data_IF_079370442240
#
_entry.id   IF_079370442240
#
_cell.length_a   1.000
_cell.length_b   1.000
_cell.length_c   1.000
_cell.angle_alpha   90.00
_cell.angle_beta   90.00
_cell.angle_gamma   90.00
#
_symmetry.space_group_name_H-M   'P 1'
#
loop_
_entity.id
_entity.type
_entity.pdbx_description
1 polymer ?
#
# COMPACT_ATOMS: atom_id res chain seq x y z
N UNK A 1 6.11 -29.88 -4.90
CA UNK A 1 5.02 -29.00 -3.97
C UNK A 1 3.59 -29.43 -4.93
N UNK A 2 2.26 -29.63 -4.81
CA UNK A 2 1.19 -29.80 -5.12
C UNK A 2 0.29 -28.78 -4.59
N UNK A 3 -0.86 -28.44 -5.45
CA UNK A 3 -1.95 -27.23 -4.43
C UNK A 3 -2.99 -28.29 -3.94
N UNK A 4 -3.52 -27.64 -2.76
CA UNK A 4 -3.99 -27.73 -1.68
C UNK A 4 -3.18 -28.55 -0.55
N UNK A 5 -1.65 -29.16 -0.68
CA UNK A 5 -1.09 -29.56 -0.02
C UNK A 5 -0.57 -28.54 1.52
N UNK A 6 -1.03 -28.81 2.61
CA UNK A 6 -1.04 -28.01 3.78
C UNK A 6 0.31 -28.33 4.68
N UNK A 7 0.46 -29.88 4.50
CA UNK A 7 1.72 -30.24 4.73
C UNK A 7 2.94 -29.79 4.29
N UNK A 8 2.88 -30.27 3.12
CA UNK A 8 4.06 -29.52 2.51
C UNK A 8 4.47 -27.97 2.81
N UNK A 9 3.09 -27.18 2.83
CA UNK A 9 3.28 -25.70 3.08
C UNK A 9 4.24 -25.28 4.83
N UNK A 10 3.72 -25.96 5.51
CA UNK A 10 4.06 -25.84 7.08
C UNK A 10 5.77 -26.49 6.89
N UNK A 11 5.54 -27.72 6.29
CA UNK A 11 7.49 -28.16 6.40
C UNK A 11 8.24 -26.96 5.50
N UNK A 12 7.68 -26.40 4.45
CA UNK A 12 8.61 -25.27 3.53
C UNK A 12 8.52 -24.01 4.44
N UNK A 13 7.89 -23.79 5.64
CA UNK A 13 7.66 -22.52 6.05
C UNK A 13 9.09 -22.72 6.95
N UNK A 14 9.41 -24.03 7.48
CA UNK A 14 10.67 -24.28 8.80
C UNK A 14 11.88 -24.09 7.72
N UNK A 15 11.87 -24.76 6.17
CA UNK A 15 13.20 -24.94 5.64
C UNK A 15 13.49 -23.49 5.34
N UNK A 16 12.51 -22.47 5.15
CA UNK A 16 12.99 -21.21 4.38
C UNK A 16 13.60 -20.44 5.62
N UNK A 17 12.94 -20.44 6.49
CA UNK A 17 13.29 -19.74 7.90
C UNK A 17 14.87 -19.95 8.41
N UNK A 18 15.38 -21.93 7.89
CA UNK A 18 16.77 -22.07 8.27
C UNK A 18 17.34 -22.13 6.80
N UNK A 19 17.41 -20.99 5.78
CA UNK A 19 16.96 -21.73 4.56
C UNK A 19 18.33 -23.15 4.01
N UNK A 20 17.76 -24.11 4.63
CA UNK A 20 17.65 -25.69 3.87
C UNK A 20 17.35 -25.85 2.79
N UNK A 21 17.80 -27.09 1.87
CA UNK A 21 17.70 -27.51 0.62
C UNK A 21 16.93 -26.83 -0.23
N UNK A 22 15.68 -26.90 -0.56
CA UNK A 22 15.06 -26.11 -1.40
C UNK A 22 14.47 -24.61 -0.81
N UNK A 23 14.46 -24.39 0.68
CA UNK A 23 14.28 -23.32 1.51
C UNK A 23 14.92 -22.50 1.09
N UNK A 24 16.41 -22.60 0.97
CA UNK A 24 17.22 -21.72 0.27
C UNK A 24 16.87 -21.03 -0.99
N UNK A 25 16.49 -21.34 -1.78
CA UNK A 25 16.26 -20.70 -2.76
C UNK A 25 14.67 -19.74 -2.62
N UNK A 26 13.75 -20.24 -1.79
CA UNK A 26 12.74 -19.42 -1.49
C UNK A 26 12.55 -18.28 -0.52
N UNK A 27 13.94 -18.43 0.53
CA UNK A 27 13.88 -17.35 1.22
C UNK A 27 14.42 -16.23 0.74
N UNK A 28 14.89 -15.53 -0.07
CA UNK A 28 14.78 -14.58 -1.03
C UNK A 28 13.65 -13.52 -1.51
N UNK A 29 12.21 -14.16 -1.39
CA UNK A 29 11.44 -14.03 -2.01
C UNK A 29 11.22 -14.19 -3.75
N UNK A 30 9.83 -13.98 -3.91
CA UNK A 30 9.83 -15.05 -5.10
C UNK A 30 10.18 -14.29 -6.55
N UNK A 31 10.32 -12.93 -6.40
CA UNK A 31 10.99 -12.77 -7.96
C UNK A 31 12.71 -13.32 -7.55
N UNK A 32 12.96 -13.07 -6.99
CA UNK A 32 14.71 -13.76 -6.55
C UNK A 32 14.64 -15.43 -7.12
N UNK A 33 13.97 -16.00 -6.40
CA UNK A 33 13.22 -17.18 -6.35
C UNK A 33 12.93 -18.12 -7.51
N UNK A 34 12.48 -16.85 -8.26
CA UNK A 34 11.97 -17.17 -9.91
C UNK A 34 12.95 -17.43 -10.71
N UNK A 35 13.81 -16.10 -10.25
CA UNK A 35 15.04 -16.64 -11.31
C UNK A 35 16.48 -17.59 -11.54
N UNK A 36 16.15 -17.98 -9.89
CA UNK A 36 17.14 -19.00 -9.04
C UNK A 36 16.02 -20.65 -9.86
N UNK A 37 15.38 -20.57 -9.88
CA UNK A 37 14.70 -22.03 -10.31
C UNK A 37 14.67 -21.77 -11.89
N UNK A 38 14.37 -20.64 -12.47
CA UNK A 38 14.36 -20.24 -14.31
C UNK A 38 13.51 -21.06 -14.84
N UNK A 39 13.65 -21.53 -16.24
CA UNK A 39 12.84 -21.85 -16.73
C UNK A 39 11.39 -21.57 -17.21
N UNK A 40 11.11 -20.37 -17.12
CA UNK A 40 10.52 -19.10 -17.37
C UNK A 40 9.39 -19.34 -16.26
N UNK A 41 9.73 -19.41 -15.01
CA UNK A 41 9.34 -19.13 -13.45
C UNK A 41 8.44 -17.89 -13.35
N UNK A 42 9.07 -17.08 -13.50
CA UNK A 42 9.23 -15.47 -13.61
C UNK A 42 7.89 -15.38 -14.03
N UNK A 43 6.78 -15.90 -14.73
CA UNK A 43 5.22 -15.96 -15.32
C UNK A 43 4.43 -15.92 -14.46
N UNK A 44 4.65 -17.22 -12.90
CA UNK A 44 4.34 -17.49 -12.11
C UNK A 44 4.83 -16.44 -10.24
N UNK A 45 6.01 -15.60 -10.61
CA UNK A 45 5.90 -14.99 -9.55
C UNK A 45 5.43 -13.43 -9.79
N UNK A 46 4.31 -13.42 -8.96
CA UNK A 46 3.38 -12.16 -8.80
C UNK A 46 4.22 -11.31 -7.83
N UNK A 47 4.69 -10.02 -8.20
CA UNK A 47 5.26 -9.26 -7.12
C UNK A 47 5.30 -7.79 -8.38
N UNK A 48 5.56 -6.60 -7.53
CA UNK A 48 6.13 -5.41 -8.29
C UNK A 48 7.43 -4.79 -7.79
N UNK A 49 8.29 -4.73 -8.39
CA UNK A 49 9.88 -4.48 -7.89
C UNK A 49 10.22 -5.64 -7.48
N UNK A 50 9.70 -6.56 -6.93
CA UNK A 50 10.34 -7.74 -6.06
C UNK A 50 9.69 -8.02 -4.75
N UNK A 51 8.55 -6.64 -4.48
CA UNK A 51 7.62 -7.07 -3.48
C UNK A 51 6.50 -7.71 -3.65
N UNK A 52 6.33 -9.19 -3.14
CA UNK A 52 5.01 -9.58 -2.99
C UNK A 52 4.14 -9.30 -3.14
N UNK A 53 2.52 -9.48 -3.87
CA UNK A 53 1.31 -8.53 -3.74
C UNK A 53 0.35 -9.30 -2.31
N UNK A 54 -0.20 -8.45 -1.69
CA UNK A 54 -1.35 -9.06 -1.02
C UNK A 54 -2.35 -9.77 -1.10
N UNK A 55 -3.25 -10.19 -0.14
CA UNK A 55 -4.30 -11.25 -0.85
C UNK A 55 -5.73 -10.17 -1.40
N UNK A 56 -5.34 -9.35 -2.24
CA UNK A 56 -6.50 -8.90 -2.96
C UNK A 56 -5.87 -8.84 -4.44
N UNK A 57 -7.26 -8.89 -5.51
CA UNK A 57 -7.03 -8.95 -6.62
C UNK A 57 -7.41 -7.70 -7.13
N UNK A 58 -6.44 -7.38 -7.96
CA UNK A 58 -6.36 -5.55 -8.37
C UNK A 58 -7.44 -6.00 -9.87
N UNK A 59 -7.77 -6.47 -10.36
CA UNK A 59 -8.62 -6.70 -11.46
C UNK A 59 -10.00 -6.20 -11.11
N UNK A 60 -10.37 -6.49 -9.71
CA UNK A 60 -11.35 -6.45 -8.70
C UNK A 60 -11.87 -4.99 -8.07
N UNK A 61 -10.64 -4.85 -7.63
CA UNK A 61 -10.42 -3.71 -6.60
C UNK A 61 -9.57 -2.74 -6.86
N UNK A 62 -9.86 -1.53 -8.03
CA UNK A 62 -9.11 -0.90 -8.71
C UNK A 62 -8.37 0.28 -7.65
N UNK A 63 -8.85 0.42 -7.03
CA UNK A 63 -8.19 1.63 -6.05
C UNK A 63 -6.78 0.32 -5.28
N UNK A 64 -6.62 -0.75 -5.06
CA UNK A 64 -5.36 -1.40 -4.71
C UNK A 64 -4.47 -1.24 -5.97
N UNK A 65 -4.80 -0.95 -7.24
CA UNK A 65 -3.70 -1.01 -8.64
C UNK A 65 -2.80 0.68 -8.09
N UNK A 66 -3.25 1.92 -7.81
CA UNK A 66 -2.71 2.99 -7.61
C UNK A 66 -1.70 2.78 -5.80
N UNK A 67 -2.39 2.00 -4.85
CA UNK A 67 -1.03 2.24 -3.63
C UNK A 67 0.00 0.82 -3.95
N UNK A 68 -0.72 -0.03 -5.11
CA UNK A 68 0.51 -1.13 -5.28
C UNK A 68 1.80 -0.28 -6.29
N UNK A 69 1.48 0.46 -6.80
CA UNK A 69 2.38 0.76 -8.26
C UNK A 69 2.83 2.10 -8.02
N UNK A 70 2.23 3.26 -7.47
CA UNK A 70 2.53 4.54 -6.69
C UNK A 70 3.42 5.18 -5.32
N UNK A 71 2.71 3.70 -4.48
CA UNK A 71 3.54 4.27 -3.26
C UNK A 71 4.76 3.39 -3.34
N UNK A 72 5.59 4.62 -2.57
CA UNK A 72 7.54 4.44 -2.60
C UNK A 72 7.76 2.64 -2.11
N UNK A 73 6.91 2.58 -1.41
CA UNK A 73 6.86 1.01 -1.07
C UNK A 73 5.59 0.06 -1.96
N UNK A 74 6.01 -0.71 -2.72
CA UNK A 74 4.45 -1.20 -3.78
C UNK A 74 4.51 -2.69 -3.33
N UNK A 75 3.47 -3.16 -3.53
CA UNK A 75 2.85 -4.44 -2.96
C UNK A 75 2.26 -4.18 -1.90
N UNK A 76 1.92 -3.81 -1.11
CA UNK A 76 1.77 -3.31 0.04
C UNK A 76 -0.28 -2.56 -0.11
N UNK A 77 -1.01 -3.59 0.57
CA UNK A 77 -2.01 -2.90 1.04
C UNK A 77 -2.52 -1.98 2.20
N UNK A 78 -1.47 -1.95 3.17
CA UNK A 78 -1.51 -1.11 4.15
C UNK A 78 -0.88 0.40 3.81
N UNK A 79 -0.78 0.86 2.46
CA UNK A 79 -0.16 2.09 2.29
C UNK A 79 -0.52 2.57 1.02
N UNK A 80 -2.55 3.30 1.91
CA UNK A 80 -3.11 3.77 1.41
C UNK A 80 -4.98 3.21 0.77
N UNK A 81 -4.39 1.80 0.62
CA UNK A 81 -5.64 0.93 0.12
C UNK A 81 -6.91 0.32 0.89
N UNK A 82 -6.54 1.24 2.19
CA UNK A 82 -7.90 0.76 3.01
C UNK A 82 -8.89 2.01 2.60
N UNK A 83 -8.25 2.76 2.27
CA UNK A 83 -9.09 4.29 2.11
C UNK A 83 -9.60 4.18 0.14
N UNK A 84 -8.82 3.10 -0.41
CA UNK A 84 -9.09 3.14 -1.26
C UNK A 84 -10.35 2.39 -1.65
N UNK A 85 -10.26 0.74 -1.02
CA UNK A 85 -11.59 -0.07 -1.06
C UNK A 85 -12.33 0.55 -0.47
N UNK A 86 -12.79 1.54 0.23
CA UNK A 86 -14.16 2.08 1.02
C UNK A 86 -14.34 3.39 -0.08
N UNK A 87 -13.70 3.74 -0.64
CA UNK A 87 -13.74 4.28 -1.91
C UNK A 87 -14.21 3.55 -2.85
N UNK A 88 -14.02 2.87 -3.55
CA UNK A 88 -14.42 1.81 -4.12
C UNK A 88 -15.60 1.30 -3.97
N UNK A 89 -15.89 0.88 -2.60
CA UNK A 89 -17.26 -0.05 -1.85
C UNK A 89 -18.57 1.71 -1.98
N UNK A 90 -18.12 2.59 -2.70
CA UNK A 90 -18.93 3.55 -2.25
C UNK A 90 -19.24 4.20 -0.72
N UNK A 91 -17.73 4.15 0.11
CA UNK A 91 -18.08 4.24 1.58
C UNK A 91 -17.53 5.98 1.33
N UNK A 92 -18.38 6.76 1.80
CA UNK A 92 -17.92 8.40 1.63
C UNK A 92 -17.12 8.76 2.96
N UNK A 93 -16.18 9.36 2.15
CA UNK A 93 -14.99 10.21 3.57
C UNK A 93 -15.80 10.70 4.32
N UNK A 94 -15.24 11.17 5.61
CA UNK A 94 -15.89 11.82 6.66
C UNK A 94 -15.72 13.72 6.30
N UNK A 95 -16.79 14.33 6.86
CA UNK A 95 -17.60 15.02 6.37
C UNK A 95 -16.36 16.52 6.26
N UNK A 96 -15.52 16.58 6.57
CA UNK A 96 -14.35 17.94 6.69
C UNK A 96 -14.14 18.14 4.72
N UNK A 97 -14.35 19.31 4.68
CA UNK A 97 -13.71 20.05 3.36
C UNK A 97 -13.09 19.80 2.29
N UNK A 98 -12.00 19.22 2.99
CA UNK A 98 -10.49 19.03 2.36
C UNK A 98 -11.19 17.33 2.24
N UNK A 99 -11.83 16.43 2.00
CA UNK A 99 -12.00 15.21 1.91
C UNK A 99 -13.72 14.75 1.62
N UNK A 100 -14.31 15.69 1.44
CA UNK A 100 -15.40 15.74 0.48
C UNK A 100 -15.43 15.90 -0.93
N UNK A 101 -14.84 14.37 -1.31
CA UNK A 101 -14.59 13.98 -2.88
C UNK A 101 -15.85 13.74 -3.76
N UNK A 102 -15.47 13.79 -4.61
CA UNK A 102 -16.58 14.35 -5.73
C UNK A 102 -17.28 12.39 -5.84
N UNK A 103 -18.72 12.22 -6.29
CA UNK A 103 -18.52 11.41 -6.74
C UNK A 103 -17.98 10.92 -7.94
N UNK A 104 -17.30 9.63 -8.25
CA UNK A 104 -16.38 9.11 -9.62
C UNK A 104 -16.58 7.82 -9.92
N UNK A 105 -16.52 7.69 -10.77
CA UNK A 105 -16.26 6.13 -11.59
C UNK A 105 -15.12 5.55 -11.12
N UNK A 106 -14.49 4.33 -10.07
CA UNK A 106 -13.68 4.19 -9.85
C UNK A 106 -13.04 3.54 -11.12
N UNK A 107 -12.89 3.20 -12.38
CA UNK A 107 -12.76 2.45 -13.46
C UNK A 107 -12.19 3.51 -14.50
N UNK A 108 -12.42 4.85 -14.26
CA UNK A 108 -11.64 6.26 -14.79
C UNK A 108 -10.41 6.59 -14.03
N UNK A 109 -9.90 5.68 -14.21
CA UNK A 109 -8.06 5.43 -13.60
C UNK A 109 -7.60 6.98 -13.80
N UNK A 110 -7.54 7.50 -14.91
CA UNK A 110 -7.21 9.04 -14.75
C UNK A 110 -7.58 9.86 -14.22
N UNK A 111 -9.14 10.50 -14.51
CA UNK A 111 -10.09 11.34 -13.42
C UNK A 111 -9.55 11.28 -12.42
N UNK A 112 -9.42 9.57 -11.72
CA UNK A 112 -9.58 9.53 -10.04
C UNK A 112 -7.87 9.79 -9.66
N UNK A 113 -6.62 9.70 -10.25
CA UNK A 113 -5.43 9.94 -9.96
C UNK A 113 -5.65 10.81 -8.81
N UNK A 114 -6.02 12.29 -8.54
CA UNK A 114 -6.20 12.86 -7.41
C UNK A 114 -6.76 12.95 -6.71
N UNK A 115 -8.21 11.99 -6.28
CA UNK A 115 -8.67 11.32 -5.03
C UNK A 115 -7.95 10.09 -5.11
N UNK A 116 -6.98 9.23 -5.35
CA UNK A 116 -6.73 8.28 -4.41
C UNK A 116 -5.34 8.98 -4.10
N UNK A 117 -4.61 9.83 -4.74
CA UNK A 117 -3.65 10.89 -4.02
C UNK A 117 -3.73 11.19 -2.98
N UNK A 118 -5.06 12.19 -2.83
CA UNK A 118 -5.38 12.97 -0.94
C UNK A 118 -5.46 11.46 -0.33
N UNK A 119 -6.64 10.38 -0.68
CA UNK A 119 -6.60 9.49 0.15
C UNK A 119 -4.73 8.48 1.17
N UNK A 120 -3.94 9.08 -0.17
CA UNK A 120 -2.45 8.19 0.16
C UNK A 120 -1.91 9.70 0.72
N UNK A 121 -1.91 10.99 0.43
CA UNK A 121 -1.74 11.81 1.59
C UNK A 121 -2.15 11.66 3.14
N UNK A 122 -3.67 11.73 3.42
CA UNK A 122 -4.33 11.47 4.74
C UNK A 122 -3.56 10.19 5.39
N UNK A 123 -3.19 9.05 4.92
CA UNK A 123 -2.59 8.02 5.40
C UNK A 123 -1.65 7.95 5.77
N UNK A 124 -0.44 8.61 5.08
CA UNK A 124 0.86 9.38 5.55
C UNK A 124 0.58 9.94 6.80
N UNK A 125 0.15 11.05 6.54
CA UNK A 125 -0.11 11.89 8.34
C UNK A 125 -0.78 11.05 9.23
N UNK A 126 -1.70 10.30 8.58
CA UNK A 126 -2.10 9.03 10.13
C UNK A 126 -1.22 8.22 10.41
N UNK A 127 -0.42 7.22 9.52
CA UNK A 127 0.82 6.53 10.08
C UNK A 127 1.93 7.62 10.50
N UNK A 128 1.91 8.43 10.22
CA UNK A 128 2.91 9.72 10.97
C UNK A 128 2.81 9.92 12.02
N UNK A 129 1.43 10.04 12.57
CA UNK A 129 1.14 10.19 13.88
C UNK A 129 1.00 9.22 15.01
N UNK A 130 1.52 7.97 14.43
CA UNK A 130 1.31 6.66 15.12
C UNK A 130 0.01 5.98 15.42
N UNK A 131 -0.78 6.49 14.50
CA UNK A 131 -2.35 6.19 14.79
C UNK A 131 -2.72 4.11 13.84
N UNK A 132 -3.19 3.88 14.44
CA UNK A 132 -3.47 2.46 14.23
C UNK A 132 -4.38 2.46 12.45
N UNK A 133 -4.28 2.01 11.11
CA UNK A 133 -4.70 2.09 9.95
C UNK A 133 -6.05 2.20 10.47
N UNK A 134 -6.85 0.94 11.18
CA UNK A 134 -8.00 0.74 11.44
C UNK A 134 -8.75 1.74 11.86
N UNK A 135 -8.39 2.63 12.60
CA UNK A 135 -8.62 4.37 13.28
C UNK A 135 -9.72 4.59 11.88
N UNK A 136 -8.72 4.90 10.73
CA UNK A 136 -8.99 5.72 9.52
C UNK A 136 -10.42 5.49 8.77
N UNK A 137 -10.91 4.50 8.54
CA UNK A 137 -11.76 3.83 8.10
C UNK A 137 -12.81 3.07 9.11
N UNK A 138 -14.50 3.95 9.21
CA UNK A 138 -14.83 5.30 9.00
C UNK A 138 -14.01 6.00 10.14
N UNK A 139 -13.47 7.35 9.74
CA UNK A 139 -12.48 8.22 10.32
C UNK A 139 -13.46 8.88 11.33
N UNK A 140 -12.43 7.79 12.58
CA UNK A 140 -13.37 7.85 13.45
C UNK A 140 -12.62 9.70 14.74
N UNK A 141 -11.65 9.80 14.35
CA UNK A 141 -11.06 10.64 15.19
C UNK A 141 -11.02 12.15 14.54
N UNK A 142 -11.19 13.16 14.89
CA UNK A 142 -11.15 13.92 14.68
C UNK A 142 -10.16 15.21 14.48
N UNK A 143 -9.18 14.86 13.81
CA UNK A 143 -7.59 15.12 13.81
C UNK A 143 -7.68 16.56 13.89
N UNK A 144 -8.30 17.38 13.33
CA UNK A 144 -8.35 19.08 13.71
C UNK A 144 -8.65 19.05 15.16
N UNK A 145 -9.14 18.88 15.73
CA UNK A 145 -9.54 18.74 17.42
C UNK A 145 -8.34 18.43 18.00
N UNK A 146 -7.99 17.15 17.57
CA UNK A 146 -7.06 16.35 18.37
C UNK A 146 -5.75 16.57 18.51
N UNK A 147 -5.26 17.21 17.29
CA UNK A 147 -3.74 17.96 17.07
C UNK A 147 -3.66 19.14 17.87
N UNK A 148 -4.53 19.98 17.89
CA UNK A 148 -4.09 21.10 18.59
C UNK A 148 -4.18 20.84 20.62
N UNK A 149 -5.12 19.69 20.43
CA UNK A 149 -5.43 19.97 21.76
C UNK A 149 -4.33 18.96 22.56
N UNK A 150 -3.46 17.77 21.77
CA UNK A 150 -2.48 17.41 22.20
C UNK A 150 -1.24 17.65 21.81
N UNK A 151 -1.32 18.63 20.85
CA UNK A 151 0.58 18.69 20.34
C UNK A 151 0.59 20.17 20.44
N UNK A 152 -0.63 21.28 21.19
CA UNK A 152 -0.03 22.57 20.80
C UNK A 152 -0.17 23.15 19.59
N UNK A 153 -0.05 22.87 19.00
CA UNK A 153 0.10 22.81 16.92
C UNK A 153 -1.30 23.80 16.65
N UNK A 154 -0.97 24.55 16.25
CA UNK A 154 -2.09 25.37 15.22
C UNK A 154 -2.32 24.43 13.54
N UNK A 155 -3.49 23.46 13.93
CA UNK A 155 -2.92 22.72 13.29
C UNK A 155 -4.48 22.68 12.30
N UNK A 156 -4.25 21.99 10.96
CA UNK A 156 -5.97 22.60 10.07
C UNK A 156 -5.17 20.93 8.99
N UNK A 157 -6.53 20.21 9.01
CA UNK A 157 -6.69 19.33 7.73
C UNK A 157 -5.82 19.65 6.45
N UNK A 158 -6.01 21.02 6.21
CA UNK A 158 -5.23 21.10 5.23
C UNK A 158 -4.06 20.97 4.75
N UNK A 159 -3.21 21.86 6.42
CA UNK A 159 -1.86 21.16 6.48
C UNK A 159 -1.33 20.12 6.69
N UNK A 160 -2.16 19.41 7.52
CA UNK A 160 -2.00 17.52 7.65
C UNK A 160 -1.29 17.11 6.24
N UNK A 161 -2.67 16.96 5.23
CA UNK A 161 -2.64 16.34 3.48
C UNK A 161 -1.35 17.15 3.29
N UNK A 162 -1.30 18.28 3.33
CA UNK A 162 0.45 18.94 2.92
C UNK A 162 1.57 18.26 3.21
N UNK A 163 1.05 17.89 4.67
CA UNK A 163 2.60 17.21 5.57
C UNK A 163 2.82 15.55 4.75
N UNK A 164 1.37 14.98 4.32
CA UNK A 164 1.18 13.85 4.16
C UNK A 164 1.83 13.90 2.58
N UNK A 165 1.58 14.67 1.75
CA UNK A 165 1.98 14.77 0.54
C UNK A 165 3.77 14.88 0.49
N UNK A 166 4.17 15.71 1.53
CA UNK A 166 5.61 15.80 1.55
C UNK A 166 6.08 14.34 1.90
N UNK A 167 5.70 13.62 2.83
CA UNK A 167 5.93 12.37 3.55
C UNK A 167 6.55 11.66 2.35
N UNK A 168 4.82 11.52 1.38
CA UNK A 168 5.11 10.50 0.30
C UNK A 168 6.04 10.97 -0.92
N UNK A 169 6.31 12.19 -0.85
CA UNK A 169 7.66 12.52 -2.36
C UNK A 169 8.40 12.26 -1.48
N UNK A 170 9.20 12.77 -0.18
CA UNK A 170 10.41 12.64 0.38
C UNK A 170 10.30 10.69 0.17
N UNK A 171 9.25 9.98 0.65
CA UNK A 171 9.77 8.68 0.45
C UNK A 171 10.00 8.24 -1.04
N UNK A 172 9.26 9.10 -2.43
CA UNK A 172 9.75 8.62 -3.64
C UNK A 172 11.25 8.78 -3.68
N UNK A 173 11.55 10.41 -3.45
CA UNK A 173 13.22 10.60 -3.73
C UNK A 173 14.04 9.99 -3.10
N UNK A 174 13.92 9.36 -1.99
CA UNK A 174 14.77 8.10 -1.54
C UNK A 174 14.78 7.34 -2.48
N UNK A 175 13.72 6.22 -3.01
CA UNK A 175 13.97 5.75 -4.01
C UNK A 175 14.53 5.65 -5.06
N UNK A 176 14.64 7.25 -5.85
CA UNK A 176 14.97 7.75 -6.98
C UNK A 176 16.84 7.67 -6.42
N UNK A 177 17.07 8.57 -5.98
CA UNK A 177 18.50 8.37 -5.19
C UNK A 177 18.95 7.24 -5.06
N UNK A 178 18.42 5.69 -4.44
CA UNK A 178 19.11 4.55 -4.81
C UNK A 178 18.96 3.60 -5.93
N UNK A 179 18.38 4.55 -6.74
CA UNK A 179 18.52 3.89 -8.33
C UNK A 179 16.67 2.89 -8.41
N UNK A 180 16.24 3.14 -7.53
CA UNK A 180 14.65 2.81 -7.52
C UNK A 180 13.92 3.35 -8.23
N UNK A 181 13.20 3.42 -9.40
CA UNK A 181 12.25 4.39 -10.32
C UNK A 181 10.97 3.19 -10.12
N UNK A 182 9.79 3.81 -9.72
CA UNK A 182 8.88 2.70 -9.41
C UNK A 182 7.99 3.48 -10.49
N UNK A 183 8.08 4.41 -11.39
CA UNK A 183 7.15 4.52 -12.75
C UNK A 183 8.01 3.52 -13.58
N UNK A 184 8.43 2.57 -13.78
CA UNK A 184 9.23 1.90 -14.89
C UNK A 184 8.54 0.50 -14.04
N UNK A 185 8.00 0.30 -13.78
CA UNK A 185 7.33 -1.26 -12.94
C UNK A 185 5.54 -1.29 -13.44
#
# INVERSE_FOLDING_TARGET
LTWGNGAAMVAMVGKIAQREGFGAVLADGSKLAAGRIGKGSEKWAIHIGGQDIPAHDPRVSIGYCWGYVCDPTPGRHTAAQVMHQHLDGGVPFPASAELQLPKFDPLDMPANASVYATCSDLERLWTSLGLCIFGLAPETLPLAEVMPAVTGWDFTLAEGLKAGRRIATLRQAFNIREGVNTSQW
#
